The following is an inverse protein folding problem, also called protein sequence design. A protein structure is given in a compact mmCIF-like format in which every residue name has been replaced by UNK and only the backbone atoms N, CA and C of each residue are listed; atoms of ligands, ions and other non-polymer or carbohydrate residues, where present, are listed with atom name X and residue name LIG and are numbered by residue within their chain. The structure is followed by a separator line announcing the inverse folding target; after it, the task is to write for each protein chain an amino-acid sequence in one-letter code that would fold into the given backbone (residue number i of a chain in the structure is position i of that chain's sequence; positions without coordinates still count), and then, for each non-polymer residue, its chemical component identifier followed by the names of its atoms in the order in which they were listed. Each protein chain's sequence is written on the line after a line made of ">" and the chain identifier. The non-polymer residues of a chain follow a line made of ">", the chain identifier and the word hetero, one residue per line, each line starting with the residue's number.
data_IF_271741688379
#
_entry.id   IF_271741688379
#
_cell.length_a   1.000
_cell.length_b   1.000
_cell.length_c   1.000
_cell.angle_alpha   90.00
_cell.angle_beta   90.00
_cell.angle_gamma   90.00
#
_symmetry.space_group_name_H-M   'P 1'
#
loop_
_entity.id
_entity.type
_entity.pdbx_description
1 polymer ?
#
# COMPACT_ATOMS: atom_id res chain seq x y z
N UNK A 1 -4.70 -7.28 -15.03
CA UNK A 1 -5.15 -6.45 -13.32
C UNK A 1 -6.28 -6.43 -13.03
N UNK A 2 -7.05 -6.92 -12.19
CA UNK A 2 -8.13 -7.33 -11.80
C UNK A 2 -8.39 -5.89 -10.67
N UNK A 3 -9.02 -4.82 -10.92
CA UNK A 3 -9.58 -3.70 -9.91
C UNK A 3 -10.27 -4.35 -8.33
N UNK A 4 -9.21 -4.23 -7.47
CA UNK A 4 -9.60 -4.34 -6.05
C UNK A 4 -11.10 -3.19 -5.45
N UNK A 5 -11.52 -3.69 -5.06
CA UNK A 5 -12.22 -2.90 -3.78
C UNK A 5 -11.89 -1.99 -2.94
N UNK A 6 -11.98 -0.51 -2.45
CA UNK A 6 -11.13 0.24 -1.61
C UNK A 6 -11.53 -0.49 -0.50
N UNK A 7 -10.93 -0.46 0.62
CA UNK A 7 -11.03 -0.76 1.85
C UNK A 7 -11.97 0.21 2.44
N UNK A 8 -13.08 -0.77 3.41
CA UNK A 8 -14.45 0.33 3.94
C UNK A 8 -13.33 1.94 5.15
N UNK A 9 -14.18 2.43 4.59
CA UNK A 9 -13.63 3.78 5.45
C UNK A 9 -14.09 3.20 7.31
N UNK A 10 -14.36 2.46 7.41
CA UNK A 10 -14.53 2.00 9.21
C UNK A 10 -13.82 0.54 9.52
N UNK A 11 -12.60 0.04 8.32
CA UNK A 11 -11.59 -0.91 8.62
C UNK A 11 -10.25 -0.36 9.06
N UNK A 12 -10.08 -1.04 10.29
CA UNK A 12 -8.56 -0.58 11.06
C UNK A 12 -7.41 -0.36 10.07
N UNK A 13 -6.90 0.29 10.51
CA UNK A 13 -5.72 0.71 9.27
C UNK A 13 -4.89 1.83 9.92
N UNK A 14 -3.23 1.67 9.74
CA UNK A 14 -2.64 2.01 10.09
C UNK A 14 -2.25 2.98 9.23
N UNK A 15 -1.79 4.84 9.65
CA UNK A 15 -1.14 5.66 8.88
C UNK A 15 0.08 5.68 8.40
N UNK A 16 0.60 5.18 7.17
CA UNK A 16 2.03 5.08 7.01
C UNK A 16 2.13 6.48 6.87
N UNK A 17 1.96 6.86 5.91
CA UNK A 17 2.32 8.51 4.86
C UNK A 17 1.67 9.51 3.96
N UNK A 18 1.46 10.15 4.30
CA UNK A 18 0.64 11.52 3.34
C UNK A 18 1.53 12.46 3.11
N UNK A 19 0.82 12.66 1.02
CA UNK A 19 1.74 13.45 0.87
C UNK A 19 1.04 14.32 -0.33
N UNK A 20 0.78 15.73 -0.19
CA UNK A 20 0.11 16.48 -0.46
C UNK A 20 0.58 16.66 -2.37
N UNK A 21 -0.35 16.50 -2.87
CA UNK A 21 -0.23 16.38 -4.57
C UNK A 21 -0.56 18.12 -4.80
N UNK A 22 0.48 18.83 -5.80
CA UNK A 22 0.34 20.19 -6.17
C UNK A 22 -0.83 20.49 -7.20
N UNK A 23 -1.47 21.23 -7.02
CA UNK A 23 -2.68 21.82 -7.84
C UNK A 23 -2.67 21.43 -9.51
N UNK A 24 -1.44 21.47 -9.92
CA UNK A 24 -1.45 21.20 -11.35
C UNK A 24 -1.30 19.74 -11.96
N UNK A 25 -1.53 18.93 -11.09
CA UNK A 25 -1.29 17.40 -11.19
C UNK A 25 -2.56 16.83 -11.82
N UNK A 26 -2.59 16.10 -13.21
CA UNK A 26 -3.10 14.98 -13.45
C UNK A 26 -3.48 14.04 -12.84
N UNK A 27 -4.50 13.97 -11.55
CA UNK A 27 -4.94 13.19 -10.72
C UNK A 27 -4.72 11.43 -11.15
N UNK A 28 -5.38 11.34 -12.66
CA UNK A 28 -5.55 9.78 -13.51
C UNK A 28 -4.36 9.59 -13.78
N UNK A 29 -3.03 10.32 -14.48
CA UNK A 29 -2.23 10.10 -14.94
C UNK A 29 -0.66 10.09 -13.63
N UNK A 30 -0.95 10.75 -12.37
CA UNK A 30 -0.55 10.51 -11.29
C UNK A 30 -0.95 9.06 -10.85
N UNK A 31 -1.57 8.83 -10.92
CA UNK A 31 -1.92 7.16 -10.22
C UNK A 31 -1.93 6.22 -10.73
N UNK A 32 -1.39 5.85 -12.29
CA UNK A 32 -1.25 5.21 -13.21
C UNK A 32 0.46 5.11 -12.98
N UNK A 33 1.39 5.99 -12.66
CA UNK A 33 2.71 5.70 -12.67
C UNK A 33 2.86 5.78 -11.47
N UNK A 34 1.75 5.61 -9.95
CA UNK A 34 2.36 5.05 -9.24
C UNK A 34 2.04 3.65 -9.14
N UNK A 35 0.93 3.39 -9.76
CA UNK A 35 0.55 1.67 -10.15
C UNK A 35 1.68 0.82 -11.33
N UNK A 36 1.80 1.66 -11.99
CA UNK A 36 3.54 1.47 -12.70
C UNK A 36 4.48 0.91 -11.73
N UNK A 37 5.00 1.81 -11.24
CA UNK A 37 5.90 2.05 -10.13
C UNK A 37 5.94 0.94 -9.07
N UNK A 38 4.75 0.81 -8.42
CA UNK A 38 4.31 -0.73 -7.51
C UNK A 38 4.41 -1.74 -8.35
N UNK A 39 3.84 -1.61 -9.89
CA UNK A 39 4.23 -3.44 -10.38
C UNK A 39 5.69 -3.49 -10.66
N UNK A 40 6.74 -2.37 -10.78
CA UNK A 40 8.06 -3.10 -10.62
C UNK A 40 8.98 -3.20 -9.92
N UNK A 41 8.41 -2.68 -8.54
CA UNK A 41 9.17 -3.22 -7.34
C UNK A 41 9.86 -4.43 -7.20
N UNK A 42 9.27 -5.67 -7.67
CA UNK A 42 9.72 -6.66 -7.82
C UNK A 42 10.87 -7.23 -8.87
N UNK A 43 10.82 -6.55 -9.94
CA UNK A 43 11.63 -6.59 -11.29
C UNK A 43 12.78 -5.25 -11.18
N UNK A 44 12.85 -4.38 -10.27
CA UNK A 44 14.05 -3.73 -9.97
C UNK A 44 14.99 -4.51 -9.26
N UNK A 45 15.90 -5.62 -9.94
CA UNK A 45 17.39 -5.87 -9.23
C UNK A 45 17.50 -5.08 -8.06
N UNK A 46 17.24 -3.69 -7.69
CA UNK A 46 17.83 -3.04 -6.32
C UNK A 46 17.17 -2.73 -5.51
N UNK A 47 15.65 -3.21 -5.66
CA UNK A 47 15.05 -3.54 -4.43
C UNK A 47 15.65 -4.99 -3.94
N UNK A 48 16.09 -5.33 -2.86
CA UNK A 48 16.73 -6.81 -2.45
C UNK A 48 15.47 -7.65 -2.81
N UNK A 49 15.46 -8.91 -2.95
CA UNK A 49 14.30 -9.65 -2.69
C UNK A 49 13.61 -9.67 -1.56
N UNK A 50 12.48 -9.43 -1.61
CA UNK A 50 11.73 -8.95 -0.87
C UNK A 50 11.21 -10.67 -0.38
N UNK A 51 10.79 -10.55 1.15
CA UNK A 51 10.50 -11.81 1.97
C UNK A 51 9.63 -12.30 1.48
N UNK A 52 8.61 -11.65 1.25
CA UNK A 52 6.92 -12.14 0.91
C UNK A 52 6.82 -11.84 -0.61
N UNK A 53 6.12 -12.27 -1.53
CA UNK A 53 6.10 -12.50 -2.76
C UNK A 53 4.80 -11.08 -2.94
N UNK A 54 4.95 -10.25 -3.40
CA UNK A 54 4.16 -9.16 -3.85
C UNK A 54 3.13 -9.11 -5.21
N UNK A 55 1.90 -9.05 -4.58
CA UNK A 55 0.38 -8.41 -5.73
C UNK A 55 0.10 -7.45 -5.87
N UNK A 56 0.27 -6.60 -7.08
CA UNK A 56 -0.46 -5.49 -7.35
C UNK A 56 -1.74 -5.22 -7.95
N UNK A 57 -2.67 -4.32 -7.23
CA UNK A 57 -3.74 -4.32 -8.34
C UNK A 57 -4.38 -2.78 -8.03
N UNK A 58 -5.23 -2.19 -9.16
CA UNK A 58 -5.81 -0.96 -9.22
C UNK A 58 -6.57 -0.86 -8.21
N UNK A 59 -7.14 0.58 -7.39
CA UNK A 59 -8.26 0.16 -6.47
C UNK A 59 -9.49 0.27 -7.92
N UNK A 60 -10.74 0.03 -8.02
CA UNK A 60 -12.03 0.34 -8.66
C UNK A 60 -12.30 1.59 -8.88
N UNK A 61 -11.89 1.99 -8.20
CA UNK A 61 -12.36 4.19 -8.29
C UNK A 61 -11.21 4.51 -8.64
N UNK A 62 -10.00 3.76 -9.87
CA UNK A 62 -8.75 4.33 -10.12
C UNK A 62 -8.23 5.34 -9.48
N UNK A 63 -8.38 5.81 -8.58
CA UNK A 63 -7.68 6.69 -7.55
C UNK A 63 -6.47 6.01 -6.57
N UNK A 64 -6.01 5.06 -6.71
CA UNK A 64 -5.30 4.53 -5.98
C UNK A 64 -4.74 3.07 -6.67
N UNK A 65 -3.74 2.30 -5.99
CA UNK A 65 -3.46 0.88 -5.80
C UNK A 65 -2.96 0.10 -4.56
N UNK A 66 -3.49 -1.30 -4.54
CA UNK A 66 -2.97 -1.52 -3.06
C UNK A 66 -1.88 -2.95 -3.79
N UNK A 67 -0.91 -3.13 -2.84
CA UNK A 67 0.09 -4.11 -2.60
C UNK A 67 0.17 -5.17 -1.56
N UNK A 68 -0.14 -6.21 -1.82
CA UNK A 68 -0.59 -7.20 -1.22
C UNK A 68 0.37 -7.77 -0.63
N UNK A 69 1.19 -8.71 0.53
CA UNK A 69 2.68 -8.90 0.51
C UNK A 69 1.42 -10.40 0.76
N UNK A 70 1.99 -11.53 0.14
CA UNK A 70 1.49 -12.51 0.36
C UNK A 70 2.22 -13.87 0.68
N UNK A 71 1.38 -14.62 1.64
CA UNK A 71 1.82 -16.57 1.53
C UNK A 71 1.16 -16.91 0.95
N UNK A 72 1.79 -18.49 1.16
CA UNK A 72 1.20 -19.59 0.75
C UNK A 72 0.57 -19.91 2.29
N UNK A 73 -0.88 -20.43 2.51
CA UNK A 73 -1.38 -20.90 3.97
C UNK A 73 -1.92 -22.81 3.59
N UNK A 74 -2.24 -23.19 4.13
CA UNK A 74 -2.74 -24.65 3.86
C UNK A 74 -4.24 -24.03 3.21
N UNK A 75 -4.60 -22.86 3.49
CA UNK A 75 -6.20 -22.27 2.63
C UNK A 75 -5.32 -22.07 1.22
N UNK A 76 -4.58 -21.58 0.75
CA UNK A 76 -4.24 -21.38 -0.66
C UNK A 76 -3.03 -20.01 -0.15
N UNK A 77 -3.17 -19.11 -1.79
CA UNK A 77 -2.64 -17.65 -1.27
C UNK A 77 -3.29 -16.69 -0.55
N UNK A 78 -2.86 -16.22 0.71
CA UNK A 78 -3.80 -15.29 0.97
C UNK A 78 -2.64 -14.01 1.36
N UNK A 79 -3.47 -12.63 1.75
CA UNK A 79 -2.38 -11.68 2.11
C UNK A 79 -1.69 -11.67 3.98
N UNK A 80 -0.67 -11.58 4.11
CA UNK A 80 -0.18 -11.09 5.21
C UNK A 80 -0.09 -9.77 5.42
N UNK A 81 -0.31 -8.47 4.69
CA UNK A 81 -0.49 -7.17 4.51
C UNK A 81 -0.69 -6.73 3.28
N UNK A 82 -1.78 -5.48 3.80
CA UNK A 82 -2.24 -5.08 2.54
C UNK A 82 -1.64 -3.47 2.82
N UNK A 83 -1.14 -2.57 1.81
CA UNK A 83 -0.59 -1.64 1.95
C UNK A 83 -1.76 -0.93 1.14
N UNK A 84 -2.62 0.12 0.96
CA UNK A 84 -3.30 0.99 0.21
C UNK A 84 -2.84 2.26 0.24
N UNK A 85 -2.74 2.50 -1.25
CA UNK A 85 -2.24 3.91 -1.85
C UNK A 85 -3.27 4.92 -1.98
N UNK A 86 -3.96 5.66 -1.99
CA UNK A 86 -5.17 6.16 -2.39
C UNK A 86 -5.43 7.84 -2.56
N UNK A 87 -5.78 8.46 -2.95
CA UNK A 87 -5.41 10.13 -3.63
C UNK A 87 -7.32 10.18 -2.80
N UNK A 88 -7.20 11.00 -1.77
CA UNK A 88 -8.16 11.49 -1.67
C UNK A 88 -8.43 13.26 -1.29
N UNK A 89 -9.34 13.86 -1.58
CA UNK A 89 -9.70 14.89 -1.38
C UNK A 89 -9.96 15.65 -0.65
N UNK A 90 -8.79 16.20 0.53
CA UNK A 90 -8.63 16.57 2.07
C UNK A 90 -9.22 18.14 1.74
N UNK A 91 -10.42 18.73 2.70
CA UNK A 91 -10.46 20.15 2.78
C UNK A 91 -9.24 21.02 3.15
N UNK A 92 -9.34 22.06 2.40
CA UNK A 92 -7.67 22.98 2.90
C UNK A 92 -6.50 22.25 1.95
N UNK A 93 -6.32 21.29 1.93
CA UNK A 93 -5.18 20.46 1.40
C UNK A 93 -5.15 20.38 -0.35
N UNK A 94 -6.23 20.17 -0.91
CA UNK A 94 -6.86 19.71 -1.97
C UNK A 94 -6.54 18.00 -1.82
N UNK A 95 -5.75 17.54 -3.11
CA UNK A 95 -5.81 15.91 -3.55
C UNK A 95 -4.49 15.87 -2.71
N UNK A 96 -4.14 14.64 -1.67
CA UNK A 96 -3.35 14.17 -1.16
C UNK A 96 -3.41 12.86 -1.65
N UNK A 97 -2.20 12.18 -1.57
CA UNK A 97 -1.98 10.46 -1.40
C UNK A 97 -2.06 10.08 -0.01
N UNK A 98 -2.50 9.25 0.13
CA UNK A 98 -2.82 8.69 1.56
C UNK A 98 -2.09 6.77 1.38
N UNK A 99 -1.34 6.88 2.43
CA UNK A 99 -0.82 5.31 2.41
C UNK A 99 -1.03 5.02 3.31
N UNK A 100 -1.43 4.02 3.48
CA UNK A 100 -2.19 2.77 5.14
C UNK A 100 -2.13 1.46 4.85
N UNK A 101 -1.83 0.97 5.94
CA UNK A 101 -1.42 0.01 5.96
C UNK A 101 -2.74 -1.11 6.80
N UNK A 102 -3.18 -1.84 6.24
CA UNK A 102 -4.17 -2.66 6.53
C UNK A 102 -3.61 -4.58 6.77
N UNK A 103 -4.39 -4.89 8.03
CA UNK A 103 -3.75 -6.19 8.62
C UNK A 103 -4.51 -7.29 7.39
N UNK A 104 -3.70 -8.57 6.82
CA UNK A 104 -4.01 -9.74 5.69
C UNK A 104 -4.79 -10.49 6.62
N UNK A 105 -5.55 -11.79 5.72
CA UNK A 105 -6.16 -12.74 6.46
C UNK A 105 -5.43 -13.35 7.04
N UNK A 106 -3.99 -13.98 6.73
CA UNK A 106 -3.06 -15.01 6.68
C UNK A 106 -2.06 -14.19 8.10
N UNK A 107 -2.39 -13.00 8.57
CA UNK A 107 -1.72 -12.25 9.36
C UNK A 107 -1.70 -12.59 10.95
N UNK A 108 -2.99 -13.23 11.12
CA UNK A 108 -3.40 -14.25 12.50
C UNK A 108 -3.19 -15.31 12.67
N UNK A 109 -3.29 -15.89 11.11
CA UNK A 109 -2.71 -17.33 10.93
C UNK A 109 -1.54 -17.67 11.25
N UNK A 110 -0.31 -16.69 11.06
CA UNK A 110 1.14 -16.56 11.47
C UNK A 110 1.48 -16.01 12.72
N UNK A 111 0.78 -15.67 13.52
CA UNK A 111 0.70 -15.09 14.81
C UNK A 111 1.62 -13.55 14.72
N UNK A 112 1.47 -12.57 13.34
CA UNK A 112 2.33 -11.88 13.06
C UNK A 112 1.63 -10.57 13.67
N UNK A 113 0.16 -10.69 13.69
CA UNK A 113 -0.81 -9.31 14.34
C UNK A 113 -0.54 -9.29 15.86
N UNK A 114 0.11 -10.77 16.71
CA UNK A 114 0.35 -10.77 18.16
C UNK A 114 -1.10 -11.24 18.02
N UNK A 115 -1.62 -11.40 19.54
CA UNK A 115 -2.82 -11.47 20.55
C UNK A 115 -3.60 -10.67 20.81
N UNK A 116 -3.47 -9.62 20.34
CA UNK A 116 -4.01 -8.33 21.46
C UNK A 116 -5.81 -8.37 20.57
N UNK A 117 -6.53 -8.07 21.21
CA UNK A 117 -7.44 -7.86 21.00
C UNK A 117 -8.26 -5.97 20.16
N UNK A 118 -6.66 -5.31 20.19
CA UNK A 118 -7.19 -4.06 20.17
C UNK A 118 -6.14 -4.25 18.63
N UNK A 119 -7.41 -3.54 17.41
CA UNK A 119 -6.86 -3.43 16.10
C UNK A 119 -5.39 -2.88 16.00
N UNK A 120 -5.25 -1.86 16.80
CA UNK A 120 -4.31 -1.08 16.40
C UNK A 120 -2.75 -1.27 17.09
N UNK A 121 -2.77 -1.62 18.11
CA UNK A 121 -1.61 -2.52 18.87
C UNK A 121 -1.23 -3.74 17.77
N UNK A 122 -2.20 -4.44 17.03
CA UNK A 122 -1.93 -5.39 16.12
C UNK A 122 -1.44 -5.11 15.11
N UNK A 123 -1.89 -3.89 14.32
CA UNK A 123 -1.27 -3.73 13.20
C UNK A 123 -0.01 -2.93 13.59
N UNK A 124 0.38 -2.41 14.59
CA UNK A 124 1.82 -1.82 15.01
C UNK A 124 2.83 -3.19 15.34
N UNK A 125 2.11 -3.82 15.94
CA UNK A 125 2.95 -5.63 15.93
C UNK A 125 3.17 -6.09 14.54
N UNK A 126 2.33 -5.88 13.94
CA UNK A 126 2.24 -6.77 12.03
C UNK A 126 3.41 -5.72 11.36
N UNK A 127 3.17 -4.39 11.33
CA UNK A 127 4.81 -3.50 11.04
C UNK A 127 6.22 -3.87 11.63
N UNK A 128 5.92 -4.35 12.43
CA UNK A 128 7.22 -4.54 13.45
C UNK A 128 7.51 -5.79 12.53
N UNK A 129 7.09 -7.12 12.96
CA UNK A 129 7.35 -7.87 11.83
C UNK A 129 7.58 -8.27 10.38
N UNK A 130 6.63 -7.35 10.07
CA UNK A 130 6.46 -7.19 8.03
C UNK A 130 7.79 -6.43 7.79
N UNK A 131 8.81 -6.80 7.61
CA UNK A 131 10.24 -6.21 7.21
C UNK A 131 9.84 -5.75 5.73
N UNK A 132 9.30 -5.89 4.93
CA UNK A 132 9.04 -5.57 3.41
C UNK A 132 8.50 -4.29 3.67
N UNK A 133 7.31 -3.77 4.67
CA UNK A 133 6.49 -2.40 4.11
C UNK A 133 7.34 -1.75 4.75
N UNK A 134 8.60 -1.50 5.67
CA UNK A 134 9.51 -0.29 5.37
C UNK A 134 10.66 0.18 4.23
N UNK A 135 10.67 -1.36 3.49
CA UNK A 135 11.71 -1.13 2.66
C UNK A 135 10.82 -0.71 1.46
N UNK A 136 9.60 -0.88 1.46
CA UNK A 136 8.49 -0.49 0.24
C UNK A 136 8.56 0.67 0.49
N UNK A 137 8.13 1.13 2.02
CA UNK A 137 8.12 2.35 1.98
C UNK A 137 8.97 3.48 1.92
N UNK A 138 10.58 3.15 2.40
CA UNK A 138 11.35 4.01 1.77
C UNK A 138 11.70 4.23 0.38
N UNK A 139 11.49 3.73 -0.53
CA UNK A 139 11.01 3.82 -2.11
C UNK A 139 10.03 4.86 -2.78
N UNK A 140 9.05 5.17 -1.84
CA UNK A 140 7.84 5.70 -2.51
C UNK A 140 8.01 7.21 -2.40
N UNK A 141 9.21 8.24 -1.69
CA UNK A 141 9.29 8.98 -1.80
C UNK A 141 10.18 9.44 -3.25
N UNK A 142 10.41 8.72 -3.85
CA UNK A 142 11.57 9.02 -5.26
C UNK A 142 10.45 8.43 -6.24
N UNK A 143 9.47 7.76 -5.72
CA UNK A 143 8.71 7.56 -6.49
C UNK A 143 7.11 8.11 -7.00
N UNK A 144 7.15 9.16 -6.03
CA UNK A 144 6.09 10.17 -5.83
C UNK A 144 6.54 11.53 -6.69
N UNK A 145 7.68 11.89 -6.55
CA UNK A 145 8.42 12.91 -6.94
C UNK A 145 8.43 12.57 -8.47
N UNK A 146 8.75 11.38 -9.00
CA UNK A 146 8.62 10.98 -10.15
C UNK A 146 7.33 10.78 -11.40
N UNK A 147 6.31 10.53 -10.20
CA UNK A 147 4.87 10.61 -10.83
C UNK A 147 4.44 11.95 -11.04
N UNK A 148 4.61 12.60 -9.95
CA UNK A 148 4.37 14.11 -9.92
C UNK A 148 5.06 15.01 -11.25
N UNK A 149 6.09 14.52 -11.67
CA UNK A 149 7.10 15.09 -12.78
C UNK A 149 6.20 14.55 -14.02
N UNK A 150 5.88 13.85 -13.97
CA UNK A 150 5.20 12.94 -15.29
C UNK A 150 3.74 13.12 -15.49
N UNK A 151 3.13 13.83 -14.31
CA UNK A 151 1.54 14.26 -14.53
C UNK A 151 1.39 15.29 -14.39
N UNK A 152 2.08 16.23 -14.52
CA UNK A 152 2.26 17.61 -14.55
C UNK A 152 1.94 17.73 -16.31
#
# INVERSE_FOLDING_TARGET
>A
MMAVAAPSAGAASLQLATAALPANVDRASFCRQMLQFASTLTSNGRNMPFALPLKVDSLQDGNGFQISLLRVTPLGVLSVADLVANVEAVPGSGDVLMVRLYEGQAAAELGLAGKSTDPKQRLETLLSACIDVPQIMATMPEAIKRAVALAR
#
